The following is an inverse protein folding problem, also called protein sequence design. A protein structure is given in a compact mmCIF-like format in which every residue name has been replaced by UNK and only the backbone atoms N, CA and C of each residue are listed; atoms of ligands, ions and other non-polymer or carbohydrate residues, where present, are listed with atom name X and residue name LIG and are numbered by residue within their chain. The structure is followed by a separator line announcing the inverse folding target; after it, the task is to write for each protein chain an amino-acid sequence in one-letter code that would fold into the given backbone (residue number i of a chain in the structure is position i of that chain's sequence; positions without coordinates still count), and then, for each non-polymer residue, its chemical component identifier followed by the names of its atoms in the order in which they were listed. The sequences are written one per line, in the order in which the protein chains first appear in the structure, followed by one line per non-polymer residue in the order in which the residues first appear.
data_IF_793948514613
#
_entry.id   IF_793948514613
#
_cell.length_a   1.000
_cell.length_b   1.000
_cell.length_c   1.000
_cell.angle_alpha   90.00
_cell.angle_beta   90.00
_cell.angle_gamma   90.00
#
_symmetry.space_group_name_H-M   'P 1'
#
loop_
_entity.id
_entity.type
_entity.pdbx_description
1 polymer ?
#
# COMPACT_ATOMS: atom_id res chain seq x y z
N UNK A 1 10.57 26.23 23.45
CA UNK A 1 9.06 25.94 23.61
C UNK A 1 8.69 24.41 24.80
N UNK A 2 8.44 25.12 25.66
CA UNK A 2 7.99 23.43 26.55
C UNK A 2 7.10 22.39 25.35
N UNK A 3 7.26 21.42 25.36
CA UNK A 3 6.87 20.94 24.30
C UNK A 3 5.17 20.23 25.13
N UNK A 4 4.11 20.53 24.53
CA UNK A 4 3.08 20.57 25.35
C UNK A 4 2.68 18.86 24.80
N UNK A 5 1.83 18.28 25.84
CA UNK A 5 1.71 16.72 25.86
C UNK A 5 0.37 17.34 25.15
N UNK A 6 -0.34 16.48 24.15
CA UNK A 6 -1.58 16.36 23.67
C UNK A 6 -2.08 15.55 24.47
N UNK A 7 -3.43 15.77 25.32
CA UNK A 7 -4.68 15.04 25.94
C UNK A 7 -4.87 13.66 25.24
N UNK A 8 -4.63 12.94 25.55
CA UNK A 8 -5.33 11.61 24.91
C UNK A 8 -6.79 11.63 24.32
N UNK A 9 -7.72 12.52 25.47
CA UNK A 9 -9.56 12.83 24.91
C UNK A 9 -9.38 13.39 23.77
N UNK A 10 -8.74 14.52 24.27
CA UNK A 10 -8.54 15.66 23.02
C UNK A 10 -8.54 15.54 21.40
N UNK A 11 -7.20 14.42 21.63
CA UNK A 11 -6.36 13.16 20.36
C UNK A 11 -7.81 12.35 20.12
N UNK A 12 -8.34 11.89 20.68
CA UNK A 12 -10.08 10.84 20.21
C UNK A 12 -10.57 11.77 19.61
N UNK A 13 -11.02 12.86 20.33
CA UNK A 13 -12.26 13.92 19.60
C UNK A 13 -12.05 14.87 18.23
N UNK A 14 -10.69 14.75 18.20
CA UNK A 14 -9.85 15.54 16.93
C UNK A 14 -10.14 14.40 15.64
N UNK A 15 -9.83 13.21 15.84
CA UNK A 15 -9.93 12.29 15.28
C UNK A 15 -11.39 11.38 14.67
N UNK A 16 -12.29 11.76 15.60
CA UNK A 16 -13.74 11.23 15.34
C UNK A 16 -14.03 12.54 14.43
N UNK A 17 -14.05 13.82 14.71
CA UNK A 17 -14.46 14.82 14.23
C UNK A 17 -13.71 14.86 12.40
N UNK A 18 -12.73 15.03 12.24
CA UNK A 18 -11.48 14.29 11.05
C UNK A 18 -12.35 12.87 10.70
N UNK A 19 -12.64 12.08 11.14
CA UNK A 19 -12.98 10.90 10.76
C UNK A 19 -15.30 10.92 9.82
N UNK A 20 -15.55 11.67 10.63
CA UNK A 20 -16.85 12.42 9.98
C UNK A 20 -17.07 13.13 8.86
N UNK A 21 -15.48 13.86 8.68
CA UNK A 21 -15.20 14.72 6.88
C UNK A 21 -15.25 13.68 6.01
N UNK A 22 -16.03 13.49 4.86
CA UNK A 22 -16.15 12.78 4.21
C UNK A 22 -15.03 12.74 2.75
N UNK A 23 -14.31 13.53 3.12
CA UNK A 23 -13.31 13.43 2.21
C UNK A 23 -11.70 12.86 2.79
N UNK A 24 -11.91 13.19 4.23
CA UNK A 24 -10.92 12.53 5.23
C UNK A 24 -10.86 11.46 4.84
N UNK A 25 -12.50 11.14 5.38
CA UNK A 25 -12.64 9.44 5.12
C UNK A 25 -12.33 8.64 4.22
N UNK A 26 -12.53 9.44 2.95
CA UNK A 26 -12.44 8.66 1.43
C UNK A 26 -10.99 8.27 1.20
N UNK A 27 -10.50 9.22 2.04
CA UNK A 27 -8.84 9.75 1.90
C UNK A 27 -7.92 8.03 2.64
N UNK A 28 -8.40 8.04 4.21
CA UNK A 28 -8.37 7.31 4.85
C UNK A 28 -8.60 5.75 4.18
N UNK A 29 -9.65 5.54 3.54
CA UNK A 29 -10.35 4.45 3.25
C UNK A 29 -9.46 3.78 1.86
N UNK A 30 -9.08 4.92 1.33
CA UNK A 30 -8.20 4.91 0.05
C UNK A 30 -6.56 4.37 0.52
N UNK A 31 -5.99 4.67 1.17
CA UNK A 31 -4.43 4.30 2.01
C UNK A 31 -4.74 3.09 2.34
N UNK A 32 -5.71 2.98 3.26
CA UNK A 32 -5.96 1.19 4.22
C UNK A 32 -6.03 0.45 2.88
N UNK A 33 -6.86 0.54 1.69
CA UNK A 33 -6.79 -0.72 0.89
C UNK A 33 -5.73 -0.69 -0.09
N UNK A 34 -4.61 0.64 -0.29
CA UNK A 34 -3.54 0.33 -0.90
C UNK A 34 -2.51 -0.32 0.32
N UNK A 35 -2.88 -0.19 1.33
CA UNK A 35 -1.73 -1.23 2.41
C UNK A 35 -2.11 -2.30 2.23
N UNK A 36 -3.39 -2.63 2.60
CA UNK A 36 -3.65 -3.93 2.35
C UNK A 36 -3.63 -4.47 0.76
N UNK A 37 -3.47 -4.30 -0.08
CA UNK A 37 -3.29 -4.43 -1.33
C UNK A 37 -1.80 -5.25 -1.72
N UNK A 38 -0.57 -3.86 -0.64
CA UNK A 38 0.65 -4.05 -0.57
C UNK A 38 0.96 -5.47 0.32
N UNK A 39 0.19 -6.00 1.67
CA UNK A 39 0.56 -7.10 2.26
C UNK A 39 -0.22 -8.04 1.16
N UNK A 40 -0.86 -8.25 0.21
CA UNK A 40 -1.12 -9.15 -0.42
C UNK A 40 -0.28 -9.29 -1.65
N UNK A 41 0.27 -8.54 -2.16
CA UNK A 41 1.32 -8.44 -3.06
C UNK A 41 2.49 -9.36 -2.37
N UNK A 42 2.65 -8.79 -1.01
CA UNK A 42 4.01 -9.74 -0.39
C UNK A 42 4.19 -10.72 0.18
N UNK A 43 2.81 -11.37 0.54
CA UNK A 43 2.32 -12.59 0.79
C UNK A 43 2.36 -13.95 -0.45
N UNK A 44 2.03 -12.92 -1.39
CA UNK A 44 1.32 -13.78 -2.60
C UNK A 44 3.24 -14.08 -3.08
N UNK A 45 4.29 -13.39 -2.78
CA UNK A 45 5.65 -13.56 -3.28
C UNK A 45 6.35 -14.57 -2.74
N UNK A 46 5.94 -14.38 -1.09
CA UNK A 46 6.43 -15.29 -0.46
C UNK A 46 6.09 -17.02 -0.49
N UNK A 47 4.69 -16.68 -0.99
CA UNK A 47 4.06 -18.51 -1.25
C UNK A 47 4.62 -18.65 -2.24
N UNK A 48 4.80 -17.91 -2.99
CA UNK A 48 5.57 -18.65 -4.29
C UNK A 48 6.99 -19.40 -4.57
N UNK A 49 7.64 -18.55 -3.20
CA UNK A 49 8.99 -18.93 -2.66
C UNK A 49 9.53 -18.12 -3.25
N UNK A 50 9.88 -16.91 -3.63
CA UNK A 50 9.85 -15.64 -4.40
C UNK A 50 10.83 -14.48 -3.92
N UNK A 51 11.99 -14.79 -3.59
CA UNK A 51 12.89 -13.11 -2.89
C UNK A 51 12.74 -11.96 -3.86
N UNK A 52 13.31 -10.58 -3.20
CA UNK A 52 13.43 -9.96 -3.69
C UNK A 52 14.01 -9.39 -4.93
N UNK A 53 15.82 -9.93 -4.77
CA UNK A 53 16.39 -10.05 -5.41
C UNK A 53 15.76 -10.98 -6.69
N UNK A 54 14.86 -12.36 -6.46
CA UNK A 54 14.53 -13.17 -7.92
C UNK A 54 13.96 -11.78 -8.51
N UNK A 55 12.94 -11.53 -8.02
CA UNK A 55 12.07 -10.57 -8.71
C UNK A 55 13.08 -8.95 -9.77
N UNK A 56 14.17 -8.83 -9.39
CA UNK A 56 14.97 -7.75 -9.67
C UNK A 56 15.89 -8.49 -10.61
N UNK A 57 16.17 -9.55 -10.67
CA UNK A 57 17.01 -10.37 -12.00
C UNK A 57 16.09 -10.80 -12.78
N UNK A 58 14.29 -10.83 -12.87
CA UNK A 58 13.56 -11.52 -13.78
C UNK A 58 13.10 -10.40 -14.34
N UNK A 59 12.97 -8.94 -13.66
CA UNK A 59 12.24 -7.90 -14.23
C UNK A 59 13.50 -6.46 -14.47
N UNK A 60 14.20 -6.62 -14.50
CA UNK A 60 15.08 -5.52 -14.47
C UNK A 60 14.95 -4.14 -13.72
N UNK A 61 14.06 -4.36 -12.69
CA UNK A 61 13.68 -3.28 -11.38
C UNK A 61 15.09 -3.68 -10.32
N UNK A 62 15.79 -2.39 -10.06
CA UNK A 62 15.82 -2.25 -9.08
C UNK A 62 15.52 -2.11 -7.31
N UNK A 63 16.14 -2.37 -6.31
CA UNK A 63 15.94 -2.55 -5.13
C UNK A 63 14.60 -1.27 -5.00
N UNK A 64 14.71 -0.36 -5.17
CA UNK A 64 13.89 1.03 -4.86
C UNK A 64 12.17 0.57 -5.54
N UNK A 65 12.49 0.26 -6.60
CA UNK A 65 11.13 -0.22 -7.51
C UNK A 65 10.64 -1.01 -6.61
N UNK A 66 11.30 -2.36 -6.09
CA UNK A 66 10.78 -3.55 -5.47
C UNK A 66 10.20 -2.95 -4.34
N UNK A 67 11.01 -2.50 -3.77
CA UNK A 67 10.28 -1.19 -2.39
C UNK A 67 9.44 -0.33 -2.36
N UNK A 68 9.27 0.61 -3.43
CA UNK A 68 8.13 0.94 -3.27
C UNK A 68 6.72 -0.46 -3.53
N UNK A 69 6.84 -0.91 -4.15
CA UNK A 69 5.74 -1.93 -4.70
C UNK A 69 5.39 -2.68 -3.16
N UNK A 70 6.33 -2.89 -2.13
CA UNK A 70 5.96 -3.80 -1.10
C UNK A 70 5.86 -2.85 0.38
N UNK A 71 6.29 -1.14 0.31
CA UNK A 71 6.57 -0.55 1.87
C UNK A 71 5.83 0.12 1.06
N UNK A 72 4.54 0.85 2.26
CA UNK A 72 3.94 2.22 2.78
C UNK A 72 4.85 3.37 2.71
N UNK A 73 5.56 3.70 1.72
CA UNK A 73 6.38 4.87 1.66
C UNK A 73 5.72 5.93 0.76
N UNK A 74 5.92 7.66 0.67
CA UNK A 74 5.50 8.11 0.30
C UNK A 74 5.75 8.51 -1.24
N UNK A 75 6.02 7.51 -1.79
CA UNK A 75 6.17 7.31 -3.08
C UNK A 75 5.54 5.72 -3.61
N UNK A 76 4.83 6.37 -4.52
CA UNK A 76 4.10 5.00 -4.82
C UNK A 76 4.71 4.35 -6.36
N UNK A 77 4.56 3.25 -6.53
CA UNK A 77 5.14 2.57 -7.90
C UNK A 77 4.25 2.88 -8.89
N UNK A 78 5.03 3.23 -10.36
CA UNK A 78 4.25 3.05 -10.95
C UNK A 78 3.94 2.05 -11.78
N UNK A 79 2.39 2.28 -12.77
CA UNK A 79 1.31 0.82 -13.27
C UNK A 79 2.97 0.21 -13.90
N UNK A 80 4.02 0.49 -14.82
CA UNK A 80 4.50 -0.48 -15.55
C UNK A 80 5.17 -1.25 -14.26
N UNK A 81 6.08 -0.45 -13.42
CA UNK A 81 6.48 -1.16 -12.45
C UNK A 81 5.32 -2.45 -11.69
N UNK A 82 4.54 -2.12 -11.57
CA UNK A 82 3.60 -2.76 -10.39
C UNK A 82 3.34 -4.22 -11.05
N UNK A 83 2.79 -3.69 -12.96
CA UNK A 83 2.59 -4.48 -13.50
C UNK A 83 4.14 -5.59 -13.73
N UNK A 84 5.18 -5.67 -13.81
CA UNK A 84 6.26 -5.92 -13.98
C UNK A 84 6.33 -7.38 -12.83
N UNK A 85 6.25 -6.39 -11.64
CA UNK A 85 6.14 -6.74 -10.15
C UNK A 85 5.34 -7.72 -10.10
N UNK A 86 3.83 -8.05 -10.75
CA UNK A 86 2.89 -8.99 -10.21
C UNK A 86 3.15 -10.32 -11.36
N UNK A 87 3.43 -10.11 -12.33
CA UNK A 87 3.98 -11.15 -13.23
C UNK A 87 5.22 -11.85 -13.04
N UNK A 88 5.84 -11.14 -12.01
CA UNK A 88 7.53 -11.69 -11.79
C UNK A 88 6.94 -12.94 -11.02
N UNK A 89 5.91 -12.57 -10.30
CA UNK A 89 5.42 -13.61 -9.03
C UNK A 89 4.48 -14.47 -9.56
N UNK A 90 3.83 -14.83 -10.77
CA UNK A 90 2.98 -14.96 -11.44
C UNK A 90 1.60 -14.85 -11.25
N UNK A 91 1.47 -13.91 -11.10
CA UNK A 91 0.00 -12.94 -11.19
C UNK A 91 -0.30 -12.23 -12.26
N UNK A 92 -1.14 -11.83 -12.59
CA UNK A 92 -2.03 -10.60 -13.81
C UNK A 92 -2.57 -9.95 -12.51
N UNK A 93 -2.15 -8.53 -13.34
CA UNK A 93 -2.95 -7.22 -12.64
C UNK A 93 -4.42 -7.31 -14.01
N UNK A 94 -5.38 -7.33 -13.24
CA UNK A 94 -7.05 -7.36 -13.88
C UNK A 94 -8.00 -6.28 -12.97
N UNK A 95 -9.00 -5.72 -13.84
CA UNK A 95 -9.96 -5.45 -13.46
C UNK A 95 -11.46 -6.07 -13.10
N UNK A 96 -11.73 -5.78 -11.80
CA UNK A 96 -13.03 -6.62 -11.63
C UNK A 96 -14.23 -5.75 -11.49
N UNK A 97 -15.33 -5.52 -12.15
CA UNK A 97 -16.54 -4.75 -11.63
C UNK A 97 -16.84 -4.68 -9.87
N UNK A 98 -16.98 -3.57 -9.74
CA UNK A 98 -17.16 -3.81 -8.29
C UNK A 98 -18.52 -3.53 -7.66
N UNK A 99 -18.55 -5.04 -7.29
CA UNK A 99 -20.22 -5.20 -6.45
C UNK A 99 -21.35 -4.38 -5.44
N UNK A 100 -21.76 -3.97 -6.01
CA UNK A 100 -22.86 -2.36 -5.43
C UNK A 100 -23.71 -3.36 -4.76
N UNK A 101 -23.52 -3.60 -4.03
CA UNK A 101 -25.53 -3.79 -3.33
C UNK A 101 -26.31 -2.75 -3.44
#
# INVERSE_FOLDING_TARGET
MPFVKSNPDQEQKILEELMEDPEVKQHIDELDKEAEFRKRLVQARKDAGIHQKTIGMLTGLDQRAISRVETNNAISPNLRTLIKYVNAIGYELDLKKATVE
#
